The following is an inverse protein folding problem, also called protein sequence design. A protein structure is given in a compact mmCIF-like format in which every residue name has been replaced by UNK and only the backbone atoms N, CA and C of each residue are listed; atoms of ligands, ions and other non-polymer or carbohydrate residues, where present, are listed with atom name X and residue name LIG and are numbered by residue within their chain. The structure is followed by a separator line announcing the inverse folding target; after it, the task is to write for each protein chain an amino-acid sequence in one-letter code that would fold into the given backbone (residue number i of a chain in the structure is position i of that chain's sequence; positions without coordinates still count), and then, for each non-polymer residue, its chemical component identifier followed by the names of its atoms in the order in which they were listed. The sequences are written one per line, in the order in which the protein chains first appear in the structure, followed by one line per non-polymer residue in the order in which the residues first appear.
data_IF_728130171682
#
_entry.id   IF_728130171682
#
_cell.length_a   1.000
_cell.length_b   1.000
_cell.length_c   1.000
_cell.angle_alpha   90.00
_cell.angle_beta   90.00
_cell.angle_gamma   90.00
#
_symmetry.space_group_name_H-M   'P 1'
#
loop_
_entity.id
_entity.type
_entity.pdbx_description
1 polymer ?
#
# COMPACT_ATOMS: atom_id res chain seq x y z
N UNK A 1 7.24 23.73 28.29
CA UNK A 1 6.88 23.13 26.99
C UNK A 1 7.64 21.84 26.49
N UNK A 2 7.90 20.94 27.29
CA UNK A 2 8.53 19.53 26.65
C UNK A 2 8.01 19.03 25.55
N UNK A 3 8.96 18.74 24.22
CA UNK A 3 7.87 18.13 23.19
C UNK A 3 8.34 16.86 23.41
N UNK A 4 7.79 15.59 23.90
CA UNK A 4 7.84 14.84 24.04
C UNK A 4 8.04 14.03 22.61
N UNK A 5 9.13 13.40 22.70
CA UNK A 5 10.07 12.60 21.50
C UNK A 5 9.35 11.84 21.34
N UNK A 6 8.22 11.71 20.57
CA UNK A 6 8.13 10.53 19.99
C UNK A 6 8.44 9.15 19.30
N UNK A 7 9.16 7.91 19.75
CA UNK A 7 9.79 7.17 19.50
C UNK A 7 9.16 6.58 18.67
N UNK A 8 9.61 6.73 17.34
CA UNK A 8 8.64 6.04 16.28
C UNK A 8 9.78 4.91 15.96
N UNK A 9 8.41 4.04 16.69
CA UNK A 9 9.36 2.30 16.37
C UNK A 9 9.16 2.55 15.02
N UNK A 10 10.67 2.25 14.37
CA UNK A 10 11.00 1.98 13.14
C UNK A 10 10.59 0.54 12.72
N UNK A 11 9.32 0.42 12.44
CA UNK A 11 8.62 -0.92 11.36
C UNK A 11 9.74 -1.53 10.14
N UNK A 12 10.31 -1.62 10.53
CA UNK A 12 11.19 -2.05 9.32
C UNK A 12 12.45 -3.40 9.83
N UNK A 13 12.50 -4.08 8.54
CA UNK A 13 13.29 -5.58 8.54
C UNK A 13 14.88 -4.93 9.32
N UNK A 14 15.20 -3.59 10.03
CA UNK A 14 16.41 -3.21 10.38
C UNK A 14 15.91 -2.97 11.79
N UNK A 15 15.79 -3.88 13.26
CA UNK A 15 15.54 -2.95 14.11
C UNK A 15 16.87 -2.38 14.37
N UNK A 16 16.94 -0.93 14.00
CA UNK A 16 17.76 0.03 14.82
C UNK A 16 17.89 0.13 16.19
N UNK A 17 16.70 -0.50 17.02
CA UNK A 17 17.28 -0.65 18.53
C UNK A 17 17.62 -1.93 18.89
N UNK A 18 18.70 -2.01 19.72
CA UNK A 18 19.50 -2.67 20.57
C UNK A 18 19.11 -3.78 21.23
N UNK A 19 17.35 -3.40 21.09
CA UNK A 19 16.29 -4.62 21.91
C UNK A 19 15.70 -5.71 21.82
N UNK A 20 14.97 -6.63 23.22
CA UNK A 20 14.79 -7.55 22.76
C UNK A 20 13.60 -7.67 21.07
N UNK A 21 14.03 -8.70 20.08
CA UNK A 21 12.71 -9.51 19.47
C UNK A 21 11.47 -9.72 19.70
N UNK A 22 10.44 -9.13 19.42
CA UNK A 22 9.09 -9.83 19.78
C UNK A 22 9.02 -10.87 18.62
N UNK A 23 8.92 -12.19 19.10
CA UNK A 23 8.72 -13.38 18.21
C UNK A 23 7.32 -14.16 19.09
N UNK A 24 6.33 -14.03 17.98
CA UNK A 24 4.94 -14.49 18.53
C UNK A 24 5.30 -16.08 17.43
N UNK A 25 4.90 -17.19 18.26
CA UNK A 25 4.08 -18.27 18.39
C UNK A 25 3.39 -18.84 18.45
N UNK A 26 2.71 -19.48 17.98
CA UNK A 26 1.66 -20.45 18.58
C UNK A 26 1.67 -21.62 19.28
N UNK A 27 1.39 -21.43 20.02
CA UNK A 27 0.97 -22.43 21.90
C UNK A 27 0.49 -23.93 21.02
N UNK A 28 0.28 -24.60 21.67
CA UNK A 28 0.13 -25.69 21.64
C UNK A 28 -1.69 -26.03 21.44
N UNK A 29 -1.97 -24.61 22.55
CA UNK A 29 -3.53 -24.79 22.44
C UNK A 29 -4.26 -23.83 21.21
N UNK A 30 -3.15 -23.27 20.29
CA UNK A 30 -3.85 -22.04 19.43
C UNK A 30 -3.78 -20.86 19.54
N UNK A 31 -3.29 -20.89 21.06
CA UNK A 31 -3.09 -19.57 21.75
C UNK A 31 -1.61 -18.55 21.12
N UNK A 32 -1.89 -17.45 20.60
CA UNK A 32 -0.44 -16.29 20.42
C UNK A 32 -0.02 -16.62 21.26
N UNK A 33 1.33 -16.91 21.43
CA UNK A 33 2.41 -16.76 22.42
C UNK A 33 3.21 -15.75 22.31
N UNK A 34 3.51 -14.54 22.62
CA UNK A 34 4.72 -13.54 22.18
C UNK A 34 5.41 -13.56 23.66
N UNK A 35 7.25 -13.62 23.02
CA UNK A 35 8.43 -14.17 23.92
C UNK A 35 9.02 -12.79 23.44
N UNK A 36 10.27 -12.18 24.32
CA UNK A 36 11.00 -11.38 23.88
C UNK A 36 12.46 -12.39 23.65
N UNK A 37 13.00 -12.32 22.78
CA UNK A 37 14.36 -12.56 22.30
C UNK A 37 15.02 -11.71 22.42
N UNK A 38 16.31 -12.00 22.51
CA UNK A 38 17.23 -11.36 22.37
C UNK A 38 18.58 -11.65 21.39
N UNK A 39 18.97 -11.18 20.26
CA UNK A 39 19.59 -11.54 19.10
C UNK A 39 20.92 -11.74 19.39
N UNK A 40 21.54 -12.34 18.74
CA UNK A 40 23.15 -12.13 18.67
C UNK A 40 23.68 -11.49 18.35
N UNK A 41 24.74 -11.24 17.77
CA UNK A 41 25.65 -9.82 17.41
C UNK A 41 25.77 -10.55 16.12
N UNK A 42 26.20 -11.86 15.86
CA UNK A 42 26.22 -12.45 14.61
C UNK A 42 24.95 -12.74 13.89
N UNK A 43 23.59 -12.69 14.36
CA UNK A 43 22.41 -13.01 13.72
C UNK A 43 22.31 -11.23 13.38
N UNK A 44 22.56 -10.49 14.01
CA UNK A 44 22.11 -8.74 13.71
C UNK A 44 22.77 -8.65 12.55
N UNK A 45 24.22 -9.19 12.47
CA UNK A 45 25.09 -8.76 10.93
C UNK A 45 24.51 -9.75 10.10
N UNK A 46 24.24 -10.84 10.02
CA UNK A 46 23.79 -11.72 8.95
C UNK A 46 22.41 -10.75 8.36
N UNK A 47 21.12 -10.34 9.56
CA UNK A 47 19.98 -9.52 8.54
C UNK A 47 20.87 -8.30 8.01
N UNK A 48 21.71 -7.86 8.69
CA UNK A 48 22.27 -6.60 8.02
C UNK A 48 23.06 -6.88 6.45
N UNK A 49 23.55 -7.97 6.42
CA UNK A 49 24.06 -8.00 5.12
C UNK A 49 22.85 -8.39 4.19
N UNK A 50 21.60 -9.44 4.62
CA UNK A 50 20.53 -9.90 4.08
C UNK A 50 20.29 -8.58 3.34
N UNK A 51 19.91 -7.38 4.40
CA UNK A 51 19.10 -6.26 3.88
C UNK A 51 19.88 -5.70 2.78
N UNK A 52 21.18 -5.54 2.74
CA UNK A 52 22.32 -4.82 2.23
C UNK A 52 21.96 -5.75 0.52
N UNK A 53 21.95 -6.75 0.86
CA UNK A 53 22.42 -7.23 -0.58
C UNK A 53 20.53 -7.40 -1.29
N UNK A 54 19.84 -7.32 -0.32
CA UNK A 54 18.20 -6.79 -0.73
C UNK A 54 17.97 -5.38 -1.62
N UNK A 55 18.73 -4.40 -0.79
CA UNK A 55 18.38 -3.10 -1.37
C UNK A 55 19.35 -3.02 -2.50
N UNK A 56 20.60 -3.63 -2.59
CA UNK A 56 21.45 -4.07 -3.85
C UNK A 56 21.21 -4.36 -4.99
N UNK A 57 20.37 -5.75 -5.03
CA UNK A 57 19.34 -6.21 -5.90
C UNK A 57 18.54 -4.97 -6.56
N UNK A 58 17.88 -4.19 -5.43
CA UNK A 58 16.66 -3.57 -5.76
C UNK A 58 17.24 -2.71 -6.74
N UNK A 59 18.19 -1.88 -6.01
CA UNK A 59 19.68 -1.12 -7.17
C UNK A 59 19.22 -0.98 -8.17
N UNK A 60 19.87 -2.56 -8.64
CA UNK A 60 20.91 -2.70 -9.92
C UNK A 60 19.50 -3.07 -11.12
N UNK A 61 18.33 -3.13 -10.10
CA UNK A 61 16.98 -4.02 -10.97
C UNK A 61 16.70 -2.61 -11.98
N UNK A 62 16.64 -1.49 -10.62
CA UNK A 62 16.41 0.08 -10.98
C UNK A 62 17.25 0.58 -12.25
N UNK A 63 18.56 0.37 -11.80
CA UNK A 63 19.24 1.14 -12.86
C UNK A 63 19.19 0.27 -14.25
N UNK A 64 19.08 -0.88 -14.38
CA UNK A 64 18.46 -1.91 -15.47
C UNK A 64 17.84 -1.27 -16.16
N UNK A 65 16.47 -1.26 -15.52
CA UNK A 65 15.28 -0.37 -16.07
C UNK A 65 15.24 1.19 -16.64
N UNK A 66 15.67 1.90 -16.23
CA UNK A 66 16.40 3.11 -16.52
C UNK A 66 17.09 3.33 -18.02
N UNK A 67 18.07 2.56 -17.85
CA UNK A 67 19.22 2.15 -19.08
C UNK A 67 18.28 1.99 -20.24
N UNK A 68 17.53 0.30 -19.77
CA UNK A 68 16.84 0.30 -21.28
C UNK A 68 15.49 0.03 -21.35
N UNK A 69 15.04 -0.10 -20.25
CA UNK A 69 13.26 0.45 -19.95
C UNK A 69 12.82 0.75 -21.08
N UNK A 70 13.14 2.24 -21.77
CA UNK A 70 12.80 3.12 -22.60
C UNK A 70 11.66 3.44 -22.17
N UNK A 71 11.04 3.91 -20.86
CA UNK A 71 10.28 4.28 -20.88
C UNK A 71 9.98 6.13 -20.48
N UNK A 72 9.02 6.86 -21.44
CA UNK A 72 8.60 8.28 -21.46
C UNK A 72 8.97 8.96 -19.86
N UNK A 73 10.00 8.71 -19.39
CA UNK A 73 9.77 9.72 -17.85
C UNK A 73 10.86 10.63 -17.82
N UNK A 74 11.29 11.31 -16.84
CA UNK A 74 11.77 12.38 -17.03
C UNK A 74 13.17 11.99 -16.23
N UNK A 75 14.65 12.53 -17.15
CA UNK A 75 15.73 12.14 -16.21
C UNK A 75 16.19 11.82 -14.85
N UNK A 76 15.21 12.54 -14.04
CA UNK A 76 15.54 12.60 -12.52
C UNK A 76 14.50 11.37 -12.00
N UNK A 77 13.07 10.84 -12.73
CA UNK A 77 12.53 10.09 -12.41
C UNK A 77 13.17 9.22 -11.09
N UNK A 78 11.94 8.85 -10.19
CA UNK A 78 12.47 8.19 -9.23
C UNK A 78 12.37 6.91 -9.20
N UNK A 79 12.38 6.17 -8.04
CA UNK A 79 11.99 4.39 -7.84
C UNK A 79 10.60 4.49 -8.11
N UNK A 80 9.90 4.99 -7.76
CA UNK A 80 7.89 4.88 -7.50
C UNK A 80 8.00 5.17 -9.38
N UNK A 81 8.51 6.02 -9.90
CA UNK A 81 7.93 6.50 -10.97
C UNK A 81 8.13 5.62 -12.16
N UNK A 82 8.99 4.54 -11.65
CA UNK A 82 9.88 3.32 -12.38
C UNK A 82 8.61 2.19 -12.61
N UNK A 83 8.51 1.79 -11.45
CA UNK A 83 7.36 0.52 -10.60
C UNK A 83 6.31 1.23 -11.67
N UNK A 84 5.55 2.74 -11.69
CA UNK A 84 4.40 3.32 -11.97
C UNK A 84 4.22 2.53 -13.99
N UNK A 85 5.83 2.90 -13.78
CA UNK A 85 6.03 2.89 -15.94
C UNK A 85 5.89 1.22 -15.70
N UNK A 86 6.33 0.49 -15.29
CA UNK A 86 6.62 -1.09 -15.76
C UNK A 86 5.17 -1.55 -14.98
N UNK A 87 4.59 -1.22 -14.19
CA UNK A 87 2.63 -1.76 -13.81
C UNK A 87 2.21 -1.29 -15.33
N UNK A 88 2.36 0.26 -15.66
CA UNK A 88 1.60 0.40 -17.31
C UNK A 88 1.82 -0.53 -18.03
N UNK A 89 3.02 -0.60 -18.74
CA UNK A 89 3.22 -1.88 -19.78
C UNK A 89 2.90 -3.21 -19.32
N UNK A 90 2.69 -3.71 -18.18
CA UNK A 90 2.13 -5.02 -17.61
C UNK A 90 0.91 -4.96 -17.94
N UNK A 91 0.09 -3.86 -17.73
CA UNK A 91 -0.94 -3.80 -18.28
C UNK A 91 -1.97 -3.83 -16.45
N UNK A 92 -1.42 -3.06 -15.93
CA UNK A 92 -1.66 -2.55 -14.51
C UNK A 92 -2.12 -0.92 -14.98
N UNK A 93 -3.17 -0.50 -13.80
CA UNK A 93 -3.14 0.86 -13.22
C UNK A 93 -2.53 0.61 -11.95
N UNK A 94 -1.76 2.00 -12.19
CA UNK A 94 -1.54 2.35 -10.29
C UNK A 94 -1.80 4.01 -10.06
N UNK A 95 -2.42 3.57 -9.06
CA UNK A 95 -2.81 5.53 -8.68
C UNK A 95 -1.92 6.21 -7.51
N UNK A 96 -2.18 7.37 -7.72
CA UNK A 96 -1.31 8.56 -7.15
C UNK A 96 -1.31 7.87 -5.66
N UNK A 97 -2.14 7.48 -4.62
CA UNK A 97 -2.06 6.68 -3.12
C UNK A 97 -1.43 5.02 -2.94
N UNK A 98 -0.89 4.72 -4.73
CA UNK A 98 -0.58 3.36 -4.39
C UNK A 98 -1.38 2.41 -4.89
N UNK A 99 -2.78 2.67 -5.37
CA UNK A 99 -3.78 1.34 -5.18
C UNK A 99 -3.21 0.92 -6.95
N UNK A 100 -3.49 -0.17 -6.89
CA UNK A 100 -3.43 -0.97 -8.43
C UNK A 100 -4.69 -1.34 -8.33
N UNK A 101 -5.17 -1.70 -9.77
CA UNK A 101 -5.86 -1.97 -10.40
C UNK A 101 -5.81 -2.51 -12.47
N UNK A 102 -6.33 -3.80 -12.79
CA UNK A 102 -6.33 -4.05 -13.79
C UNK A 102 -6.38 -3.51 -14.76
N UNK A 103 -6.02 -2.70 -16.01
CA UNK A 103 -6.96 -2.44 -16.77
C UNK A 103 -7.76 -2.75 -17.48
N UNK A 104 -7.89 -4.51 -17.48
CA UNK A 104 -9.07 -5.07 -18.52
C UNK A 104 -10.08 -5.21 -17.14
N UNK A 105 -10.72 -4.76 -16.70
CA UNK A 105 -11.84 -4.77 -15.77
C UNK A 105 -12.87 -4.13 -17.08
N UNK A 106 -13.51 -5.43 -17.42
CA UNK A 106 -14.37 -5.02 -17.99
C UNK A 106 -15.67 -4.06 -17.78
N UNK A 107 -16.05 -3.06 -18.71
CA UNK A 107 -17.02 -2.12 -18.30
C UNK A 107 -18.50 -1.92 -17.17
N UNK A 108 -18.52 -3.10 -16.52
CA UNK A 108 -18.91 -3.62 -15.10
C UNK A 108 -18.41 -2.51 -13.71
N UNK A 109 -16.98 -2.21 -13.77
CA UNK A 109 -16.26 -1.64 -12.73
C UNK A 109 -17.14 0.27 -13.19
N UNK A 110 -16.81 0.51 -14.47
CA UNK A 110 -17.45 1.65 -15.06
C UNK A 110 -18.71 2.42 -14.68
N UNK A 111 -19.70 1.33 -14.94
CA UNK A 111 -21.27 1.40 -14.57
C UNK A 111 -21.59 1.44 -12.97
N UNK A 112 -20.52 1.05 -12.18
CA UNK A 112 -21.10 1.40 -10.54
C UNK A 112 -20.57 2.29 -10.25
N UNK A 113 -19.73 3.35 -11.15
CA UNK A 113 -19.26 4.74 -10.39
C UNK A 113 -20.55 5.99 -11.48
N UNK A 114 -20.83 5.20 -12.28
CA UNK A 114 -22.04 6.11 -12.98
C UNK A 114 -23.16 6.03 -12.31
N UNK A 115 -23.59 5.33 -11.00
CA UNK A 115 -24.72 5.10 -10.42
C UNK A 115 -25.21 6.41 -9.82
N UNK A 116 -26.58 6.94 -9.99
CA UNK A 116 -27.11 8.06 -9.56
C UNK A 116 -26.94 7.84 -8.11
N UNK A 117 -26.37 8.66 -7.10
CA UNK A 117 -26.38 8.99 -5.88
C UNK A 117 -27.92 8.81 -5.09
N UNK A 118 -28.76 8.45 -5.24
CA UNK A 118 -30.44 8.38 -4.74
C UNK A 118 -30.03 9.06 -3.46
N UNK A 119 -30.30 10.79 -3.84
CA UNK A 119 -30.40 11.88 -2.47
C UNK A 119 -32.20 11.23 -2.19
N UNK A 120 -32.07 10.96 -1.40
CA UNK A 120 -33.92 10.76 -0.78
C UNK A 120 -34.34 12.03 -0.05
N UNK A 121 -34.51 12.72 -1.15
CA UNK A 121 -34.93 13.75 -0.67
C UNK A 121 -36.54 14.43 -1.59
N UNK A 122 -36.57 13.42 -2.82
CA UNK A 122 -37.98 13.81 -3.96
C UNK A 122 -39.16 12.70 -3.17
N UNK A 123 -39.60 12.28 -2.05
CA UNK A 123 -40.69 11.83 -1.87
C UNK A 123 -41.62 12.69 -1.32
N UNK A 124 -41.29 13.99 -0.67
CA UNK A 124 -42.06 15.10 -0.69
C UNK A 124 -42.91 15.56 -1.60
N UNK A 125 -42.80 15.51 -2.81
CA UNK A 125 -43.26 16.40 -3.77
C UNK A 125 -44.35 15.74 -4.56
N UNK A 126 -44.35 14.36 -4.78
CA UNK A 126 -45.35 13.92 -5.46
C UNK A 126 -46.74 13.38 -4.26
N UNK A 127 -46.86 13.76 -3.24
CA UNK A 127 -48.12 13.39 -2.48
C UNK A 127 -48.70 14.58 -2.33
N UNK A 128 -48.17 15.71 -2.77
CA UNK A 128 -48.98 16.99 -2.36
C UNK A 128 -50.11 17.76 -3.90
N UNK A 129 -49.21 16.78 -5.07
CA UNK A 129 -49.91 16.61 -6.67
C UNK A 129 -51.13 15.70 -6.78
N UNK A 130 -50.97 14.61 -6.06
CA UNK A 130 -52.17 13.45 -5.88
C UNK A 130 -53.65 13.99 -5.23
N UNK A 131 -53.47 14.43 -4.32
CA UNK A 131 -54.71 15.37 -2.92
C UNK A 131 -55.64 15.80 -4.06
N UNK A 132 -54.65 17.03 -4.95
CA UNK A 132 -55.63 18.11 -5.63
C UNK A 132 -56.35 17.42 -6.89
N UNK A 133 -56.15 16.15 -7.31
CA UNK A 133 -56.99 15.66 -8.57
C UNK A 133 -58.26 14.96 -8.22
N UNK A 134 -58.73 14.40 -6.71
CA UNK A 134 -59.61 14.01 -6.62
C UNK A 134 -60.41 14.63 -5.51
N UNK A 135 -60.37 15.90 -5.69
CA UNK A 135 -61.75 16.81 -5.03
C UNK A 135 -62.50 17.42 -6.69
#
# INVERSE_FOLDING_TARGET
MEEGKVDLKKRGCIKGTRGPWVVKRRGKDGMLVTSLRRPSEWEREKNRKREQRRRMVAAKIFAGLRAQGNYALPRNADQNDILKALCEEAGWHVEDDGTIYRKSATRAFQRAMEAPVETKEDELSTNLTLSFKYM
#
